data_IF_980873781492
#
_entry.id   IF_980873781492
#
_cell.length_a   1.000
_cell.length_b   1.000
_cell.length_c   1.000
_cell.angle_alpha   90.00
_cell.angle_beta   90.00
_cell.angle_gamma   90.00
#
_symmetry.space_group_name_H-M   'P 1'
#
loop_
_entity.id
_entity.type
_entity.pdbx_description
1 polymer ?
#
# COMPACT_ATOMS: atom_id res chain seq x y z
N UNK A 1 -10.27 1.37 19.96
CA UNK A 1 -9.43 2.11 20.57
C UNK A 1 -9.01 3.02 20.08
N UNK A 2 -8.14 3.86 20.01
CA UNK A 2 -7.42 5.18 19.04
C UNK A 2 -6.45 4.73 18.12
N UNK A 3 -6.23 4.93 16.77
CA UNK A 3 -5.73 4.91 15.77
C UNK A 3 -5.46 5.74 14.91
N UNK A 4 -4.31 5.96 15.32
CA UNK A 4 -3.44 6.63 14.25
C UNK A 4 -3.63 6.58 12.53
N UNK A 5 -3.71 6.67 11.52
CA UNK A 5 -3.70 6.17 10.47
C UNK A 5 -2.76 7.55 9.80
N UNK A 6 -1.54 7.83 9.10
CA UNK A 6 -0.94 8.34 8.63
C UNK A 6 -0.85 7.87 7.12
N UNK A 7 -1.22 9.08 6.19
CA UNK A 7 -1.74 8.84 4.63
C UNK A 7 -2.94 8.14 4.61
N UNK A 8 -4.44 8.42 5.30
CA UNK A 8 -4.99 7.92 5.52
C UNK A 8 -6.12 8.50 4.58
N UNK A 9 -5.76 9.81 4.17
CA UNK A 9 -6.26 10.35 2.94
C UNK A 9 -6.31 9.97 1.67
N UNK A 10 -5.12 8.69 1.54
CA UNK A 10 -4.75 8.01 0.41
C UNK A 10 -5.21 7.28 -0.23
N UNK A 11 -4.79 6.19 -0.97
CA UNK A 11 -5.66 5.04 -1.12
C UNK A 11 -5.55 3.97 -0.63
N UNK A 12 -4.85 2.99 -0.02
CA UNK A 12 -4.65 1.78 0.73
C UNK A 12 -4.78 3.02 2.41
N UNK A 13 -4.45 3.85 2.91
CA UNK A 13 -4.83 4.27 4.04
C UNK A 13 -6.27 4.93 4.44
N UNK A 14 -7.08 5.08 3.66
CA UNK A 14 -8.87 5.60 3.93
C UNK A 14 -9.53 4.07 3.90
N UNK A 15 -9.23 3.02 3.67
CA UNK A 15 -9.79 1.66 3.69
C UNK A 15 -9.38 1.07 4.59
N UNK A 16 -8.27 1.30 5.09
CA UNK A 16 -7.49 1.14 6.23
C UNK A 16 -8.48 1.97 7.81
N UNK A 17 -8.15 3.17 7.32
CA UNK A 17 -8.89 4.18 7.89
C UNK A 17 -10.30 3.57 8.18
N UNK A 18 -11.63 3.05 7.03
CA UNK A 18 -12.84 2.49 7.20
C UNK A 18 -12.84 1.59 8.14
N UNK A 19 -11.49 0.63 7.59
CA UNK A 19 -11.46 -1.27 8.82
C UNK A 19 -11.73 -0.56 10.31
N UNK A 20 -11.46 0.39 10.45
CA UNK A 20 -10.64 0.40 11.88
C UNK A 20 -12.02 1.40 12.62
N UNK A 21 -12.51 2.22 12.00
CA UNK A 21 -13.82 3.15 12.24
C UNK A 21 -15.01 1.97 12.43
N UNK A 22 -15.26 0.83 11.58
CA UNK A 22 -16.30 -0.29 11.13
C UNK A 22 -15.69 -1.01 12.09
N UNK A 23 -14.73 -1.19 13.08
CA UNK A 23 -14.32 -1.85 14.01
C UNK A 23 -14.88 -1.45 15.74
N UNK A 24 -15.39 -0.50 15.39
CA UNK A 24 -15.91 0.72 16.21
C UNK A 24 -14.73 1.84 17.07
N UNK A 25 -13.76 1.80 16.58
CA UNK A 25 -11.99 2.39 16.76
C UNK A 25 -12.49 4.05 16.59
N UNK A 26 -11.67 4.93 17.59
CA UNK A 26 -11.76 6.05 17.08
C UNK A 26 -10.38 6.49 16.51
N UNK A 27 -10.30 6.74 15.28
CA UNK A 27 -9.50 6.88 14.11
C UNK A 27 -8.94 8.19 14.05
N UNK A 28 -7.90 9.29 13.97
CA UNK A 28 -6.97 10.10 13.50
C UNK A 28 -6.55 10.15 12.03
N UNK A 29 -6.88 10.44 11.37
CA UNK A 29 -6.19 10.34 10.12
C UNK A 29 -4.79 12.08 9.94
N UNK A 30 -3.95 11.69 9.62
CA UNK A 30 -2.83 12.24 9.43
C UNK A 30 -2.06 12.55 7.84
N UNK A 31 -2.61 13.57 7.48
CA UNK A 31 -2.18 13.40 5.81
C UNK A 31 -1.64 14.85 5.08
N UNK A 32 -0.97 14.72 4.47
CA UNK A 32 -0.27 16.29 3.72
C UNK A 32 -1.83 16.95 2.15
N UNK A 33 -1.97 15.65 1.82
CA UNK A 33 -2.99 16.07 0.46
C UNK A 33 -1.91 16.09 -0.30
N UNK A 34 -0.98 15.60 -0.43
CA UNK A 34 0.18 15.82 -1.32
C UNK A 34 0.03 15.10 -2.83
N UNK A 35 -0.79 13.70 -2.09
CA UNK A 35 -1.68 12.88 -3.09
C UNK A 35 -2.54 12.39 -2.67
N UNK A 36 -2.95 12.51 -1.16
CA UNK A 36 -4.05 12.07 -0.88
C UNK A 36 -5.60 13.08 -1.24
N UNK A 37 -6.76 12.64 -1.21
CA UNK A 37 -7.82 13.44 -1.39
C UNK A 37 -8.88 13.70 -0.06
N UNK A 38 -9.66 14.83 0.24
CA UNK A 38 -10.08 15.09 1.13
C UNK A 38 -11.70 14.16 0.71
N UNK A 39 -12.31 13.89 -0.24
CA UNK A 39 -13.07 12.90 -0.57
C UNK A 39 -12.98 11.11 0.17
N UNK A 40 -11.54 11.21 0.32
CA UNK A 40 -11.27 9.89 0.36
C UNK A 40 -11.30 9.92 2.49
N UNK A 41 -11.60 10.78 2.65
CA UNK A 41 -11.43 10.80 3.97
C UNK A 41 -12.74 10.16 5.05
N UNK A 42 -13.01 8.94 5.73
CA UNK A 42 -14.26 8.88 6.20
C UNK A 42 -14.87 9.77 7.34
N UNK A 43 -16.56 10.09 6.90
CA UNK A 43 -17.19 10.91 8.06
C UNK A 43 -16.81 11.18 9.36
N UNK A 44 -16.85 10.23 9.87
CA UNK A 44 -16.00 9.62 11.26
C UNK A 44 -14.99 10.07 11.66
N UNK A 45 -13.84 10.01 10.32
CA UNK A 45 -12.79 10.12 11.20
C UNK A 45 -12.36 11.58 11.65
N UNK A 46 -11.00 11.70 12.40
CA UNK A 46 -10.75 12.83 13.20
C UNK A 46 -9.73 13.74 11.80
N UNK A 47 -9.48 14.48 11.07
CA UNK A 47 -8.68 14.95 10.17
C UNK A 47 -7.74 15.96 10.53
N UNK A 48 -6.07 15.69 10.27
CA UNK A 48 -4.93 16.97 10.79
C UNK A 48 -4.24 16.85 9.62
N UNK A 49 -4.11 18.03 9.01
CA UNK A 49 -3.27 18.27 7.96
C UNK A 49 -1.78 18.17 8.06
N UNK A 50 -1.08 17.89 7.99
CA UNK A 50 0.26 17.90 8.32
C UNK A 50 1.35 16.81 7.69
N UNK A 51 2.76 17.16 7.04
CA UNK A 51 3.61 16.80 6.61
C UNK A 51 3.89 15.87 7.68
N UNK A 52 4.57 14.89 7.31
CA UNK A 52 5.05 13.53 8.27
C UNK A 52 6.52 14.16 8.39
N UNK A 53 7.16 14.54 7.51
CA UNK A 53 8.53 15.18 7.45
C UNK A 53 8.46 16.83 8.49
N UNK A 54 7.07 17.30 8.90
CA UNK A 54 7.49 18.08 9.98
C UNK A 54 7.37 17.43 11.29
N UNK A 55 8.41 17.45 12.02
CA UNK A 55 8.17 16.88 13.41
C UNK A 55 7.20 17.33 14.09
N UNK A 56 7.29 18.48 14.66
CA UNK A 56 6.68 19.82 15.16
C UNK A 56 4.96 19.71 14.91
N UNK A 57 4.66 19.75 13.49
CA UNK A 57 3.57 19.52 13.27
C UNK A 57 2.41 18.38 13.06
N UNK A 58 3.52 17.43 12.83
CA UNK A 58 2.77 16.12 13.24
C UNK A 58 2.88 15.95 14.78
N UNK A 59 3.78 16.31 15.92
CA UNK A 59 3.83 16.54 17.57
C UNK A 59 1.98 16.81 17.84
N UNK A 60 2.02 18.18 17.01
CA UNK A 60 1.11 19.00 17.34
C UNK A 60 -0.62 17.93 16.91
N UNK A 61 -0.60 17.36 16.04
CA UNK A 61 -1.92 16.50 15.67
C UNK A 61 -1.89 15.28 16.60
N UNK A 62 -0.76 15.18 16.71
CA UNK A 62 -0.89 13.33 17.67
C UNK A 62 -0.79 13.09 19.44
N UNK A 63 -0.31 14.62 19.43
CA UNK A 63 0.01 14.74 21.02
C UNK A 63 -1.47 14.52 21.77
N UNK A 64 -2.38 15.34 21.70
CA UNK A 64 -4.08 15.52 22.19
C UNK A 64 -4.69 14.21 21.74
N UNK A 65 -4.13 13.63 20.50
CA UNK A 65 -5.09 12.19 20.08
C UNK A 65 -4.82 10.98 20.90
N UNK A 66 -3.45 10.68 21.24
CA UNK A 66 -2.70 9.69 22.01
C UNK A 66 -3.08 8.38 21.97
N UNK A 67 -2.74 8.27 20.54
CA UNK A 67 -2.96 6.58 19.99
C UNK A 67 -2.35 5.65 20.64
N UNK A 68 -3.07 4.76 20.93
CA UNK A 68 -2.84 3.33 21.19
C UNK A 68 -2.20 2.64 20.17
N UNK A 69 -2.36 2.83 18.95
CA UNK A 69 -2.11 2.14 17.86
C UNK A 69 -1.83 3.12 16.22
N UNK A 70 -0.78 3.00 16.01
CA UNK A 70 -0.38 3.95 14.32
C UNK A 70 -0.08 2.85 12.80
N UNK A 71 -0.72 3.27 12.30
CA UNK A 71 -0.80 3.22 10.94
C UNK A 71 -0.25 3.27 10.18
N UNK A 72 0.86 3.08 9.63
CA UNK A 72 1.99 4.08 8.77
C UNK A 72 2.01 3.59 7.23
N UNK A 73 1.50 4.37 6.69
CA UNK A 73 1.14 4.19 5.07
C UNK A 73 1.10 6.12 4.48
N UNK A 74 1.91 6.85 5.02
CA UNK A 74 2.09 7.98 4.35
C UNK A 74 3.68 8.23 4.20
N UNK A 75 3.48 7.67 2.42
CA UNK A 75 4.92 7.74 2.05
C UNK A 75 5.19 8.61 0.43
N UNK A 76 6.10 8.77 -0.14
CA UNK A 76 5.84 9.10 -1.81
C UNK A 76 6.38 7.71 -1.82
N UNK A 77 5.38 7.39 -2.62
CA UNK A 77 4.86 6.11 -3.37
C UNK A 77 5.43 5.46 -4.48
N UNK A 78 5.72 6.66 -5.53
CA UNK A 78 6.15 6.86 -6.87
C UNK A 78 7.44 6.01 -7.18
N UNK A 79 7.54 5.13 -8.26
CA UNK A 79 9.28 4.92 -8.38
C UNK A 79 9.83 5.47 -9.12
N UNK A 80 9.53 6.22 -10.03
CA UNK A 80 9.60 7.19 -11.29
C UNK A 80 10.05 8.34 -10.38
N UNK A 81 9.09 9.50 -9.85
CA UNK A 81 9.19 10.38 -8.42
C UNK A 81 10.67 10.08 -8.01
N UNK A 82 10.60 9.07 -7.30
CA UNK A 82 11.92 8.80 -6.69
C UNK A 82 13.27 8.38 -7.25
N UNK A 83 13.35 8.67 -8.61
CA UNK A 83 14.52 8.32 -9.35
C UNK A 83 14.76 9.88 -9.94
N UNK A 84 13.57 10.76 -10.00
CA UNK A 84 13.50 12.48 -10.34
C UNK A 84 14.30 12.62 -9.18
N UNK A 85 13.42 13.17 -7.87
CA UNK A 85 14.33 13.10 -6.93
C UNK A 85 14.36 12.32 -5.78
N UNK A 86 15.24 11.77 -5.07
CA UNK A 86 15.48 10.79 -4.45
C UNK A 86 15.44 11.00 -3.18
N UNK A 87 16.36 12.55 -2.95
CA UNK A 87 16.16 13.39 -1.74
C UNK A 87 15.09 13.67 -0.91
N UNK A 88 14.28 14.05 -2.29
CA UNK A 88 12.68 14.19 -1.55
C UNK A 88 11.96 12.39 -0.77
N UNK A 89 12.65 11.57 -1.91
CA UNK A 89 11.97 10.21 -0.85
C UNK A 89 12.57 9.84 -0.01
N UNK A 90 14.02 10.36 0.21
CA UNK A 90 14.79 9.63 1.44
C UNK A 90 13.97 10.63 2.37
N UNK A 91 13.71 11.76 2.17
CA UNK A 91 13.00 12.86 3.12
C UNK A 91 11.97 11.95 3.98
N UNK A 92 10.77 12.02 3.08
CA UNK A 92 9.45 11.53 3.69
C UNK A 92 9.62 10.12 3.92
N UNK A 93 10.20 9.47 3.51
CA UNK A 93 10.26 7.66 3.53
C UNK A 93 11.12 7.23 4.74
N UNK A 94 11.96 8.08 4.81
CA UNK A 94 13.15 7.42 5.83
C UNK A 94 13.38 8.74 7.15
N UNK A 95 13.01 9.69 6.50
CA UNK A 95 13.13 10.70 7.51
C UNK A 95 11.42 10.92 8.20
N UNK A 96 10.65 10.80 7.72
CA UNK A 96 9.01 10.95 8.16
C UNK A 96 8.51 9.94 8.14
N UNK A 97 8.99 8.78 8.07
CA UNK A 97 9.36 7.23 8.75
C UNK A 97 9.75 7.79 10.62
N UNK A 98 10.95 8.30 10.41
CA UNK A 98 11.56 8.21 12.35
C UNK A 98 10.65 9.34 12.95
N UNK A 99 10.31 10.07 12.55
CA UNK A 99 9.59 10.88 13.37
C UNK A 99 7.95 10.47 13.38
N UNK A 100 7.52 9.73 12.99
CA UNK A 100 6.51 8.39 13.06
C UNK A 100 6.79 7.58 14.18
N UNK A 101 7.48 7.09 14.01
CA UNK A 101 8.41 5.89 15.04
C UNK A 101 8.36 6.83 16.54
N UNK A 102 8.74 8.04 16.30
CA UNK A 102 9.02 8.76 17.85
C UNK A 102 7.92 9.14 18.22
N UNK A 103 6.79 9.73 17.71
CA UNK A 103 5.76 10.09 17.98
C UNK A 103 5.27 8.65 18.76
N UNK A 104 5.28 7.41 18.04
CA UNK A 104 4.57 6.28 18.27
C UNK A 104 4.93 5.97 19.93
N UNK A 105 6.56 5.64 19.98
CA UNK A 105 7.32 5.66 20.65
C UNK A 105 6.81 6.23 21.90
N UNK A 106 6.43 7.64 22.11
CA UNK A 106 6.26 8.70 23.14
C UNK A 106 4.74 8.44 23.82
N UNK A 107 3.78 7.78 22.96
CA UNK A 107 2.95 6.82 23.37
C UNK A 107 2.37 5.77 23.78
N UNK A 108 3.85 4.76 23.76
CA UNK A 108 3.75 3.75 24.08
C UNK A 108 2.90 2.71 22.71
N UNK A 109 2.96 3.29 22.04
CA UNK A 109 1.87 2.95 20.59
C UNK A 109 2.71 2.23 19.63
N UNK A 110 2.11 0.72 19.55
CA UNK A 110 3.22 -0.16 18.78
C UNK A 110 2.73 0.40 17.05
N UNK A 111 3.41 0.28 16.01
CA UNK A 111 3.45 0.83 14.94
C UNK A 111 3.30 -0.67 13.90
N UNK A 112 2.64 -0.04 12.62
CA UNK A 112 2.10 -1.04 11.63
C UNK A 112 2.22 -0.15 10.68
N UNK A 113 3.78 -0.77 9.94
CA UNK A 113 4.13 -0.15 8.51
C UNK A 113 3.76 -0.93 7.47
N UNK A 114 3.24 0.03 6.20
CA UNK A 114 2.70 -0.54 5.19
C UNK A 114 4.62 -0.10 4.21
N UNK A 115 5.23 -1.04 4.06
CA UNK A 115 6.41 -1.69 3.42
C UNK A 115 5.61 -2.30 1.89
N UNK A 116 6.95 -2.21 1.11
CA UNK A 116 6.52 -2.16 -0.66
C UNK A 116 7.19 -4.20 -0.40
N UNK A 117 6.14 -5.25 -1.08
CA UNK A 117 7.11 -6.13 -1.64
C UNK A 117 7.10 -6.37 -3.20
N UNK A 118 6.46 -5.64 -3.73
CA UNK A 118 6.98 -5.46 -5.37
C UNK A 118 7.81 -4.99 -5.94
N UNK A 119 8.82 -4.32 -5.02
CA UNK A 119 9.76 -2.78 -5.47
C UNK A 119 11.21 -2.90 -4.44
N UNK A 120 11.08 -4.70 -3.59
CA UNK A 120 11.86 -4.48 -2.90
C UNK A 120 13.21 -5.38 -3.03
N UNK A 121 12.83 -6.87 -3.72
CA UNK A 121 13.01 -7.90 -3.55
C UNK A 121 14.09 -8.05 -5.02
N UNK A 122 13.61 -7.60 -5.92
CA UNK A 122 14.77 -7.24 -7.40
C UNK A 122 14.27 -8.95 -8.44
N UNK A 123 14.83 -8.84 -9.43
CA UNK A 123 14.54 -9.88 -10.42
C UNK A 123 14.64 -11.47 -10.25
N UNK A 124 15.93 -11.33 -9.25
CA UNK A 124 17.19 -12.72 -9.22
C UNK A 124 15.58 -13.72 -7.54
N UNK A 125 14.85 -12.69 -7.32
CA UNK A 125 14.15 -13.13 -6.21
C UNK A 125 13.63 -14.81 -6.71
N UNK A 126 13.23 -15.68 -5.87
CA UNK A 126 12.30 -16.97 -5.56
C UNK A 126 10.65 -16.53 -6.29
N UNK A 127 10.35 -17.37 -6.58
CA UNK A 127 8.71 -16.58 -6.32
C UNK A 127 7.71 -17.79 -6.15
N UNK A 128 7.07 -17.77 -5.23
CA UNK A 128 7.12 -17.08 -4.59
C UNK A 128 8.13 -16.63 -3.60
N UNK A 129 8.45 -15.46 -3.48
CA UNK A 129 8.68 -14.52 -2.53
C UNK A 129 8.93 -14.65 -0.97
N UNK A 130 9.72 -15.55 -0.14
CA UNK A 130 9.73 -15.55 0.97
C UNK A 130 9.90 -13.97 1.73
N UNK A 131 9.79 -14.19 3.09
CA UNK A 131 10.09 -12.73 4.18
C UNK A 131 11.96 -12.84 4.41
N UNK A 132 12.22 -13.98 4.56
CA UNK A 132 13.66 -14.22 4.82
C UNK A 132 14.30 -13.79 3.34
N UNK A 133 14.10 -13.97 2.47
CA UNK A 133 15.25 -13.56 1.06
C UNK A 133 15.57 -12.23 1.48
N UNK A 134 16.62 -11.85 1.19
CA UNK A 134 17.61 -10.76 1.53
C UNK A 134 17.10 -9.58 0.51
N UNK A 135 16.99 -8.46 0.82
CA UNK A 135 15.97 -7.32 -0.20
C UNK A 135 16.90 -6.73 -1.21
N UNK A 136 17.17 -6.47 -2.35
CA UNK A 136 17.87 -5.77 -3.34
C UNK A 136 17.03 -5.06 -3.88
N UNK A 137 16.80 -3.74 -3.58
CA UNK A 137 16.12 -2.94 -4.20
C UNK A 137 17.08 -2.51 -5.04
N UNK A 138 16.35 -2.08 -6.70
CA UNK A 138 16.21 -1.45 -7.59
C UNK A 138 15.88 -0.11 -8.29
N UNK A 139 15.65 0.78 -7.10
CA UNK A 139 15.00 1.73 -6.94
C UNK A 139 15.00 2.95 -5.80
N UNK A 140 15.54 4.17 -6.05
CA UNK A 140 15.19 5.05 -4.81
C UNK A 140 14.11 4.88 -3.49
N UNK A 141 13.23 4.82 -4.28
CA UNK A 141 11.52 3.68 -3.71
C UNK A 141 11.60 2.81 -2.90
N UNK A 142 12.21 1.57 -3.65
CA UNK A 142 12.16 0.46 -2.52
C UNK A 142 13.45 0.26 -1.70
N UNK A 143 14.63 0.96 -2.20
CA UNK A 143 15.95 1.50 -0.92
C UNK A 143 15.14 2.29 0.28
N UNK A 144 14.27 3.16 0.25
CA UNK A 144 13.84 4.10 1.12
C UNK A 144 12.82 3.55 2.07
N UNK A 145 12.11 2.64 1.39
CA UNK A 145 10.95 2.02 1.83
C UNK A 145 11.56 0.67 2.65
N UNK A 146 12.71 0.17 2.47
CA UNK A 146 13.69 -1.06 3.48
C UNK A 146 13.89 -0.30 4.49
N UNK A 147 14.93 1.16 4.01
CA UNK A 147 15.07 1.97 5.42
C UNK A 147 14.25 2.11 6.33
N UNK A 148 13.36 2.22 5.72
CA UNK A 148 12.00 2.27 6.80
C UNK A 148 11.90 1.15 7.53
N UNK A 149 11.65 0.04 6.76
CA UNK A 149 11.46 -1.44 7.56
C UNK A 149 12.30 -1.35 8.41
N UNK A 150 13.68 -1.06 8.18
CA UNK A 150 15.04 -1.34 9.21
C UNK A 150 14.74 -0.80 10.38
N UNK A 151 14.03 0.31 10.48
CA UNK A 151 14.39 1.47 11.56
C UNK A 151 12.47 1.33 12.13
N UNK A 152 12.03 0.67 11.50
CA UNK A 152 10.97 0.25 12.32
C UNK A 152 10.83 -1.02 13.33
N UNK A 153 11.80 -1.96 12.46
CA UNK A 153 12.46 -3.21 13.31
C UNK A 153 13.12 -2.90 14.69
N UNK A 154 13.71 -1.99 14.44
CA UNK A 154 14.89 -1.59 15.50
C UNK A 154 14.14 -0.79 16.78
N UNK A 155 13.36 0.37 16.46
CA UNK A 155 12.23 0.93 17.40
C UNK A 155 11.37 -0.53 17.55
N UNK A 156 10.82 -1.47 17.57
CA UNK A 156 10.45 -2.73 18.15
C UNK A 156 11.55 -3.20 19.09
N UNK A 157 12.52 -3.77 18.99
CA UNK A 157 13.32 -4.37 19.62
C UNK A 157 14.11 -2.81 20.92
N UNK A 158 14.20 -1.93 20.50
CA UNK A 158 15.17 -1.27 21.35
C UNK A 158 13.95 -0.74 22.51
N UNK A 159 12.73 -0.55 22.29
CA UNK A 159 11.39 -0.29 22.93
C UNK A 159 10.57 -1.06 23.36
N UNK A 160 10.64 -2.21 23.17
CA UNK A 160 9.74 -3.37 23.37
C UNK A 160 8.20 -3.56 22.96
N UNK A 161 8.14 -2.35 21.55
CA UNK A 161 6.98 -2.39 21.27
C UNK A 161 6.58 -3.51 19.94
N UNK A 162 5.39 -3.58 19.80
CA UNK A 162 4.59 -4.54 19.07
C UNK A 162 4.39 -4.73 17.73
N UNK A 163 5.47 -3.71 17.17
CA UNK A 163 5.93 -3.16 15.60
C UNK A 163 5.32 -3.91 14.82
N UNK A 164 4.88 -4.04 14.13
CA UNK A 164 4.47 -5.09 12.48
C UNK A 164 5.06 -4.06 10.95
N UNK A 165 5.76 -5.28 10.36
CA UNK A 165 5.82 -4.71 8.84
C UNK A 165 4.98 -5.39 8.00
N UNK A 166 4.13 -5.00 7.37
CA UNK A 166 3.50 -5.45 5.82
C UNK A 166 4.05 -5.07 4.73
N UNK A 167 4.79 -5.88 4.10
CA UNK A 167 5.38 -6.08 3.10
C UNK A 167 4.02 -6.44 2.01
N UNK A 168 3.71 -5.32 1.27
CA UNK A 168 2.60 -5.22 0.52
C UNK A 168 2.74 -5.78 -0.97
N UNK A 169 1.84 -6.98 -1.45
CA UNK A 169 1.94 -7.07 -2.94
C UNK A 169 1.52 -5.82 -3.66
N UNK A 170 0.72 -5.81 -5.17
CA UNK A 170 0.53 -4.88 -5.95
C UNK A 170 -1.32 -4.86 -5.42
N UNK A 171 -1.30 -4.13 -4.91
CA UNK A 171 -2.81 -3.55 -4.01
C UNK A 171 -3.39 -2.76 -5.53
N UNK A 172 -4.87 -3.05 -5.67
CA UNK A 172 -5.79 -2.48 -6.32
C UNK A 172 -6.98 -2.34 -5.68
N UNK A 173 -8.02 -1.59 -6.34
CA UNK A 173 -9.23 -1.00 -5.55
C UNK A 173 -10.04 0.08 -6.14
N UNK A 174 -11.06 0.29 -5.65
CA UNK A 174 -11.27 1.51 -5.41
C UNK A 174 -10.57 2.54 -4.70
N UNK A 175 -10.70 3.79 -5.22
CA UNK A 175 -10.28 5.20 -4.50
C UNK A 175 -8.76 4.73 -5.00
N UNK A 176 -8.45 4.06 -6.05
CA UNK A 176 -6.80 3.66 -6.62
C UNK A 176 -6.90 5.12 -7.60
N UNK A 177 -5.58 6.12 -7.79
CA UNK A 177 -5.83 7.33 -8.52
C UNK A 177 -5.58 6.06 -9.92
N UNK A 178 -6.13 6.94 -11.05
CA UNK A 178 -5.54 6.40 -12.30
C UNK A 178 -4.26 7.38 -12.97
N UNK A 179 -3.79 7.95 -11.79
CA UNK A 179 -2.88 9.56 -12.41
C UNK A 179 -1.45 8.77 -11.46
N UNK A 180 -0.52 9.23 -12.74
CA UNK A 180 0.73 9.33 -11.98
C UNK A 180 1.40 8.26 -12.32
N UNK A 181 1.87 7.35 -10.91
CA UNK A 181 2.32 6.20 -11.05
C UNK A 181 1.37 4.99 -10.33
N UNK A 182 -0.17 5.27 -11.36
CA UNK A 182 -0.87 4.01 -11.38
C UNK A 182 -0.87 2.29 -11.53
N UNK A 183 -1.13 1.68 -10.94
CA UNK A 183 -1.35 0.52 -11.13
C UNK A 183 -2.21 0.20 -12.46
N UNK A 184 -2.04 -0.49 -13.38
CA UNK A 184 -2.55 -0.79 -14.43
C UNK A 184 -4.21 -1.20 -14.15
N UNK A 185 -4.61 -1.52 -13.22
CA UNK A 185 -6.16 -1.92 -12.81
C UNK A 185 -6.35 -0.25 -12.40
N UNK A 186 -6.46 0.69 -12.21
CA UNK A 186 -6.57 1.60 -12.11
C UNK A 186 -6.62 2.24 -13.48
N UNK A 187 -5.75 2.22 -14.39
CA UNK A 187 -5.51 2.64 -15.85
C UNK A 187 -6.56 2.06 -16.38
N UNK A 188 -6.89 0.89 -16.60
CA UNK A 188 -7.20 0.21 -17.98
C UNK A 188 -9.04 0.40 -17.50
N UNK A 189 -9.44 0.05 -15.83
CA UNK A 189 -10.39 0.84 -15.67
C UNK A 189 -10.86 2.19 -16.14
N UNK A 190 -9.80 3.00 -15.67
CA UNK A 190 -10.52 4.35 -16.02
C UNK A 190 -10.91 4.60 -17.53
N UNK A 191 -9.68 3.71 -18.24
CA UNK A 191 -10.20 3.66 -20.17
C UNK A 191 -11.13 3.06 -20.74
N UNK A 192 -11.63 1.71 -20.41
CA UNK A 192 -12.76 1.44 -20.02
C UNK A 192 -13.93 2.24 -19.92
N UNK A 193 -13.95 2.65 -18.78
CA UNK A 193 -14.99 3.00 -18.07
C UNK A 193 -15.53 4.42 -19.19
N UNK A 194 -14.61 5.15 -19.86
CA UNK A 194 -14.68 6.27 -20.86
C UNK A 194 -14.86 5.85 -22.77
N UNK A 195 -15.27 4.22 -22.10
CA UNK A 195 -15.30 3.79 -23.44
C UNK A 195 -13.62 3.76 -24.60
N UNK A 196 -12.72 3.76 -24.05
CA UNK A 196 -11.19 4.17 -24.83
C UNK A 196 -10.47 2.88 -24.74
N UNK A 197 -9.53 3.00 -25.99
CA UNK A 197 -8.76 1.59 -25.76
C UNK A 197 -7.62 1.86 -24.23
N UNK A 198 -7.34 0.74 -23.83
CA UNK A 198 -6.67 0.74 -22.79
C UNK A 198 -4.85 0.63 -23.23
N UNK A 199 -3.98 1.13 -22.23
CA UNK A 199 -2.91 1.17 -23.12
C UNK A 199 -1.69 -0.22 -22.95
N UNK A 200 -1.41 -1.20 -23.31
CA UNK A 200 -1.24 -2.48 -22.58
C UNK A 200 0.35 -2.47 -23.36
N UNK A 201 1.29 -2.47 -22.57
CA UNK A 201 2.93 -2.66 -22.64
C UNK A 201 2.93 -3.69 -22.81
N UNK A 202 4.09 -4.02 -23.98
CA UNK A 202 4.58 -5.46 -24.17
C UNK A 202 3.18 -5.79 -24.80
N UNK A 203 3.54 -7.47 -24.89
CA UNK A 203 2.26 -8.52 -24.53
C UNK A 203 1.82 -8.89 -23.85
N UNK A 204 1.96 -8.08 -22.45
CA UNK A 204 1.15 -8.34 -21.34
C UNK A 204 1.65 -9.47 -20.60
N UNK A 205 2.45 -10.03 -20.88
CA UNK A 205 2.94 -11.44 -20.19
C UNK A 205 3.63 -11.24 -18.70
N UNK A 206 4.05 -9.24 -18.06
CA UNK A 206 4.56 -9.75 -17.06
C UNK A 206 3.23 -10.15 -15.87
N UNK A 207 3.90 -10.58 -14.87
CA UNK A 207 3.42 -11.21 -14.21
C UNK A 207 3.20 -10.63 -12.50
N UNK A 208 2.04 -9.94 -11.96
CA UNK A 208 2.30 -9.67 -10.84
C UNK A 208 1.43 -10.09 -10.00
N UNK A 209 1.23 -10.26 -8.41
CA UNK A 209 0.56 -10.90 -7.40
C UNK A 209 -0.57 -9.72 -7.10
N UNK A 210 -1.68 -9.39 -7.67
CA UNK A 210 -2.95 -8.61 -6.96
C UNK A 210 -3.69 -8.92 -6.22
N UNK A 211 -3.65 -8.20 -4.67
CA UNK A 211 -4.72 -7.76 -3.76
C UNK A 211 -5.40 -6.49 -3.88
N UNK A 212 -6.70 -7.64 -3.58
CA UNK A 212 -7.67 -6.16 -3.42
C UNK A 212 -7.31 -5.18 -2.00
N UNK A 213 -7.62 -4.06 -2.10
CA UNK A 213 -7.35 -3.05 -0.82
C UNK A 213 -8.08 -3.43 0.00
N UNK A 214 -9.55 -4.12 0.40
CA UNK A 214 -10.08 -4.66 1.36
C UNK A 214 -9.45 -5.72 2.30
N UNK A 215 -8.40 -6.51 1.24
CA UNK A 215 -7.79 -7.65 2.01
C UNK A 215 -6.53 -6.77 2.43
N UNK A 216 -5.96 -5.90 2.02
CA UNK A 216 -5.02 -5.00 2.26
C UNK A 216 -5.06 -4.84 3.89
N UNK A 217 -6.40 -3.90 3.85
CA UNK A 217 -6.84 -3.25 5.14
C UNK A 217 -7.27 -4.01 6.59
N UNK A 218 -8.09 -5.52 5.31
CA UNK A 218 -7.85 -6.69 6.91
C UNK A 218 -6.45 -7.37 7.62
N UNK A 219 -5.49 -6.84 6.65
CA UNK A 219 -3.71 -7.50 7.26
C UNK A 219 -3.83 -6.48 8.83
N UNK A 220 -4.06 -5.23 8.48
CA UNK A 220 -4.00 -3.93 9.47
C UNK A 220 -4.75 -4.55 10.56
N UNK A 221 -5.91 -4.57 10.66
CA UNK A 221 -6.71 -5.15 11.37
C UNK A 221 -6.02 -6.46 12.22
N UNK A 222 -5.43 -7.61 11.17
CA UNK A 222 -5.09 -8.63 12.23
C UNK A 222 -3.97 -8.17 12.72
N UNK A 223 -2.75 -7.35 12.12
CA UNK A 223 -1.96 -7.40 12.99
C UNK A 223 -2.50 -6.63 13.79
N UNK A 224 -3.29 -6.03 14.37
CA UNK A 224 -3.29 -4.51 15.47
C UNK A 224 -3.70 -5.67 16.61
N UNK A 225 -4.55 -6.93 15.98
CA UNK A 225 -4.99 -7.43 17.15
C UNK A 225 -4.00 -8.87 17.85
N UNK A 226 -3.10 -9.36 16.62
CA UNK A 226 -1.87 -10.17 16.69
C UNK A 226 -0.96 -9.63 18.21
N UNK A 227 -0.83 -8.29 18.68
CA UNK A 227 -0.27 -8.17 19.65
C UNK A 227 1.22 -8.61 20.05
N UNK A 228 1.54 -8.76 18.52
CA UNK A 228 3.29 -9.32 18.27
C UNK A 228 4.11 -8.41 17.48
N UNK A 229 5.64 -8.45 17.57
CA UNK A 229 6.01 -7.79 16.44
C UNK A 229 6.17 -9.12 15.74
N UNK A 230 6.67 -8.67 14.22
CA UNK A 230 6.86 -9.34 12.98
C UNK A 230 6.57 -8.36 11.85
N UNK A 231 7.09 -9.62 10.85
CA UNK A 231 7.39 -9.20 9.19
C UNK A 231 6.86 -9.90 8.51
N UNK A 232 5.89 -9.36 7.60
CA UNK A 232 4.42 -10.29 6.81
C UNK A 232 4.23 -9.92 5.64
N UNK A 233 4.81 -10.94 4.76
CA UNK A 233 4.13 -10.79 3.32
C UNK A 233 2.47 -10.46 3.62
N UNK A 234 1.71 -9.66 2.74
CA UNK A 234 0.72 -9.68 2.47
C UNK A 234 0.40 -9.90 1.05
N UNK A 235 -0.25 -10.49 0.53
CA UNK A 235 0.01 -11.37 -0.56
C UNK A 235 -1.42 -12.34 -0.77
N UNK A 236 -1.45 -12.73 -2.68
CA UNK A 236 -2.55 -13.48 -2.69
C UNK A 236 -1.42 -14.76 -3.09
N UNK A 237 -0.09 -14.72 -3.31
CA UNK A 237 0.87 -15.76 -3.77
C UNK A 237 0.60 -16.26 -5.21
N UNK A 238 -0.42 -15.78 -5.58
CA UNK A 238 -0.80 -16.21 -7.02
C UNK A 238 -0.31 -14.95 -8.03
N UNK A 239 0.64 -15.30 -9.04
CA UNK A 239 0.78 -14.79 -10.32
C UNK A 239 -0.16 -14.40 -11.69
N UNK A 240 -0.44 -13.11 -11.90
CA UNK A 240 -1.46 -13.10 -12.37
C UNK A 240 -0.86 -11.86 -13.88
N UNK A 241 -1.02 -12.35 -14.94
CA UNK A 241 -0.42 -11.35 -15.86
C UNK A 241 -1.20 -10.26 -16.34
N UNK A 242 -0.65 -9.04 -16.66
CA UNK A 242 -0.92 -7.73 -16.81
C UNK A 242 -2.47 -8.08 -18.39
N UNK A 243 -2.24 -8.76 -19.42
CA UNK A 243 -3.19 -9.26 -20.50
C UNK A 243 -4.19 -9.86 -19.67
N UNK A 244 -4.13 -10.93 -18.71
CA UNK A 244 -5.29 -11.42 -18.14
C UNK A 244 -6.15 -10.57 -17.01
N UNK A 245 -5.59 -9.42 -16.74
CA UNK A 245 -6.35 -8.39 -15.60
C UNK A 245 -7.37 -7.65 -16.81
N UNK A 246 -6.11 -6.85 -18.15
CA UNK A 246 -7.11 -6.50 -19.16
C UNK A 246 -8.20 -6.95 -19.37
N UNK A 247 -8.47 -8.18 -19.54
CA UNK A 247 -9.51 -9.30 -20.29
C UNK A 247 -10.50 -9.81 -19.46
N UNK A 248 -10.00 -9.47 -17.84
CA UNK A 248 -10.86 -9.68 -16.72
C UNK A 248 -12.14 -8.41 -16.43
N UNK A 249 -11.11 -7.06 -16.99
CA UNK A 249 -11.47 -5.90 -16.97
C UNK A 249 -12.46 -5.76 -18.02
N UNK A 250 -12.06 -6.01 -19.33
CA UNK A 250 -13.17 -5.90 -20.57
C UNK A 250 -14.48 -7.15 -20.42
N UNK A 251 -14.09 -8.16 -19.59
CA UNK A 251 -15.36 -8.87 -19.51
C UNK A 251 -16.36 -8.21 -18.28
N UNK A 252 -15.65 -7.21 -17.51
CA UNK A 252 -16.46 -7.06 -16.07
C UNK A 252 -17.17 -5.43 -16.78
N UNK A 253 -16.79 -4.81 -17.87
CA UNK A 253 -17.16 -3.65 -18.91
C UNK A 253 -18.03 -4.07 -19.78
N UNK A 254 -18.41 -5.15 -20.61
CA UNK A 254 -18.57 -5.81 -21.53
C UNK A 254 -18.62 -5.01 -22.65
N UNK A 255 -16.99 -4.35 -22.35
CA UNK A 255 -16.25 -3.99 -23.41
C UNK A 255 -15.32 -4.87 -24.74
N UNK A 256 -15.71 -4.70 -26.15
CA UNK A 256 -14.73 -5.22 -27.18
C UNK A 256 -14.05 -4.30 -27.92
N UNK A 257 -13.49 -3.37 -27.00
CA UNK A 257 -12.24 -2.27 -27.19
C UNK A 257 -11.01 -3.20 -27.36
N UNK A 258 -10.22 -3.32 -28.41
CA UNK A 258 -8.80 -4.05 -28.44
C UNK A 258 -7.90 -2.29 -27.88
N UNK A 259 -6.58 -3.21 -27.49
CA UNK A 259 -5.76 -2.68 -26.40
C UNK A 259 -4.40 -1.81 -27.40
N UNK A 260 -4.48 -0.17 -26.76
CA UNK A 260 -3.11 0.33 -27.67
C UNK A 260 -1.98 -0.48 -27.05
N UNK A 261 -1.75 -1.14 -27.97
CA UNK A 261 0.18 -1.87 -27.50
C UNK A 261 1.08 -0.43 -27.46
N UNK A 262 1.99 -0.55 -26.34
CA UNK A 262 2.97 0.33 -26.22
C UNK A 262 4.18 -0.14 -25.60
N UNK A 263 5.36 0.53 -26.35
CA UNK A 263 7.01 -0.71 -25.89
C UNK A 263 6.85 -0.96 -24.41
N UNK A 264 7.57 -2.06 -23.55
CA UNK A 264 7.58 -2.12 -22.35
C UNK A 264 8.77 -1.03 -21.57
N UNK A 265 8.51 -0.18 -20.34
CA UNK A 265 9.57 0.83 -19.96
C UNK A 265 11.10 -0.17 -19.39
N UNK A 266 11.71 0.35 -20.09
CA UNK A 266 13.42 -0.22 -19.57
C UNK A 266 13.24 -0.40 -17.48
N UNK A 267 14.03 -1.44 -17.57
CA UNK A 267 13.92 -1.35 -15.72
C UNK A 267 12.55 -2.20 -15.61
N UNK A 268 11.64 -2.41 -16.19
CA UNK A 268 10.18 -2.97 -15.83
C UNK A 268 10.63 -4.31 -15.45
N UNK A 269 10.06 -5.27 -14.38
CA UNK A 269 10.69 -6.03 -13.74
C UNK A 269 9.34 -7.22 -14.42
N UNK A 270 9.54 -8.72 -14.93
CA UNK A 270 9.11 -9.19 -15.26
C UNK A 270 8.06 -10.04 -14.65
N UNK A 271 8.49 -10.28 -13.53
CA UNK A 271 7.30 -11.01 -12.13
C UNK A 271 7.91 -10.54 -11.27
N UNK A 272 6.24 -10.27 -9.81
CA UNK A 272 6.67 -9.90 -8.63
C UNK A 272 5.68 -11.11 -7.71
N UNK A 273 5.98 -12.00 -7.20
CA UNK A 273 5.18 -12.74 -6.35
C UNK A 273 5.43 -13.03 -5.00
N UNK A 274 4.77 -12.89 -3.86
CA UNK A 274 5.11 -12.93 -2.92
C UNK A 274 4.45 -14.20 -2.18
N UNK A 275 5.40 -14.68 -1.20
CA UNK A 275 4.68 -16.09 -0.38
C UNK A 275 3.85 -15.50 1.31
N UNK A 276 3.07 -15.53 1.08
CA UNK A 276 1.74 -15.24 2.53
C UNK A 276 2.20 -16.82 2.86
N UNK A 277 2.72 -17.12 3.18
CA UNK A 277 2.58 -18.25 4.33
C UNK A 277 2.80 -18.37 5.59
N UNK A 278 3.85 -17.20 5.82
CA UNK A 278 3.45 -16.62 7.75
C UNK A 278 2.93 -16.44 8.12
N UNK A 279 2.11 -14.98 7.35
CA UNK A 279 1.16 -14.23 7.93
C UNK A 279 -0.24 -15.12 8.00
N UNK A 280 -0.55 -16.07 7.26
CA UNK A 280 -1.06 -16.97 7.82
C UNK A 280 -1.16 -18.23 8.76
N UNK A 281 0.13 -19.22 9.06
CA UNK A 281 0.27 -19.31 9.63
C UNK A 281 0.71 -18.83 10.93
N UNK A 282 0.59 -17.60 11.50
CA UNK A 282 1.41 -16.74 12.64
C UNK A 282 0.01 -15.57 12.89
N UNK A 283 -0.42 -15.41 12.06
CA UNK A 283 -1.82 -14.20 12.45
C UNK A 283 -3.05 -14.59 11.83
N UNK A 284 -3.16 -16.09 11.14
CA UNK A 284 -4.61 -16.76 10.70
C UNK A 284 -5.01 -15.84 9.17
N UNK A 285 -4.28 -14.65 9.06
CA UNK A 285 -4.92 -13.45 7.56
C UNK A 285 -4.61 -14.12 6.58
N UNK A 286 -5.71 -14.47 5.76
CA UNK A 286 -5.84 -14.88 3.76
C UNK A 286 -6.82 -13.77 3.03
N UNK A 287 -6.28 -13.74 2.12
CA UNK A 287 -6.62 -13.05 0.82
C UNK A 287 -8.25 -13.80 1.00
N UNK A 288 -9.30 -12.77 0.58
CA UNK A 288 -10.93 -13.16 0.24
C UNK A 288 -11.40 -13.14 -0.44
N UNK A 289 -11.00 -11.90 -1.25
CA UNK A 289 -11.31 -11.53 -2.92
C UNK A 289 -10.25 -11.70 -3.54
N UNK A 290 -11.37 -12.95 -4.87
CA UNK A 290 -10.71 -13.56 -5.69
C UNK A 290 -10.52 -12.16 -6.59
N UNK A 291 -9.33 -12.30 -7.53
CA UNK A 291 -8.78 -11.32 -8.50
C UNK A 291 -9.94 -10.64 -9.52
N UNK A 292 -11.00 -11.73 -9.88
CA UNK A 292 -11.86 -10.96 -10.62
C UNK A 292 -13.49 -10.54 -10.07
N UNK A 293 -13.69 -10.49 -9.14
CA UNK A 293 -14.66 -10.57 -8.26
C UNK A 293 -13.72 -8.90 -8.15
N UNK A 294 -12.70 -8.80 -7.17
CA UNK A 294 -12.22 -7.48 -7.04
C UNK A 294 -11.84 -6.51 -8.38
N UNK A 295 -11.78 -7.24 -9.26
CA UNK A 295 -11.64 -6.38 -10.18
C UNK A 295 -13.15 -5.97 -11.06
N UNK A 296 -14.19 -6.32 -11.05
CA UNK A 296 -15.46 -5.89 -11.27
C UNK A 296 -15.71 -4.91 -10.85
N UNK A 297 -15.88 -5.15 -8.81
CA UNK A 297 -15.76 -4.11 -8.06
C UNK A 297 -15.04 -2.76 -8.61
N UNK A 298 -13.72 -2.62 -9.06
CA UNK A 298 -12.99 -1.92 -8.91
C UNK A 298 -13.25 -1.00 -10.63
N UNK A 299 -13.92 -2.01 -11.34
CA UNK A 299 -14.45 -1.40 -12.63
C UNK A 299 -16.01 -0.32 -12.10
N UNK A 300 -16.39 -0.99 -11.69
CA UNK A 300 -17.69 -0.61 -11.05
C UNK A 300 -17.97 0.89 -10.13
N UNK A 301 -16.28 0.94 -9.72
CA UNK A 301 -16.25 2.49 -8.83
C UNK A 301 -15.94 2.95 -10.05
N UNK A 302 -14.62 2.98 -11.25
CA UNK A 302 -14.42 3.97 -11.69
C UNK A 302 -15.75 4.11 -12.80
N UNK A 303 -16.54 3.10 -13.29
CA UNK A 303 -17.53 3.53 -14.20
C UNK A 303 -18.52 4.40 -13.27
N UNK A 304 -18.33 5.09 -12.11
CA UNK A 304 -19.58 6.16 -11.54
C UNK A 304 -18.67 7.28 -11.57
N UNK A 305 -17.48 7.73 -11.60
CA UNK A 305 -16.63 8.81 -11.63
C UNK A 305 -17.16 9.60 -13.29
#
# INVERSE_FOLDING_TARGET
MRVLVTGGAGFIGSHVADAFLERGDEVLIVDDLSTGSEQNIPDHAVFARADITDAVALDQAVDPFAPALVCHLAAQASVTASVDDPQRDCRVNVLGTLNVCEAARRHGAPLIYAATGGALYGDDAPRPTPEDFLPRPQSPYGASKFAGEAYVTAWARLYSLANVVLRLANIYGPRQSSHGEAGVVAIFSEHLARGEAPPLRGDGTQTRDYLHVSDAAAAFVTAAEAKRAGLFNVATGIATSTARVLELLREAAGASVEPQHAPLKPGEMEASVLDPSRIRAELGWSPRVAVAEGLRETYAWYATL
#
